data_IF_176695661922
#
_entry.id   IF_176695661922
#
_cell.length_a   1.000
_cell.length_b   1.000
_cell.length_c   1.000
_cell.angle_alpha   90.00
_cell.angle_beta   90.00
_cell.angle_gamma   90.00
#
_symmetry.space_group_name_H-M   'P 1'
#
loop_
_entity.id
_entity.type
_entity.pdbx_description
1 polymer ?
#
# COMPACT_ATOMS: atom_id res chain seq x y z
N UNK A 1 -0.24 -21.58 4.12
CA UNK A 1 0.98 -20.87 2.62
C UNK A 1 1.17 -19.38 3.25
N UNK A 2 2.30 -18.70 2.69
CA UNK A 2 2.65 -17.39 2.92
C UNK A 2 2.07 -16.91 1.55
N UNK A 3 1.72 -15.66 1.83
CA UNK A 3 1.59 -14.65 0.28
C UNK A 3 3.11 -14.40 -0.14
N UNK A 4 3.11 -14.42 -1.27
CA UNK A 4 4.24 -14.46 -2.21
C UNK A 4 4.85 -12.73 -2.27
N UNK A 5 5.72 -12.42 -2.18
CA UNK A 5 6.01 -10.81 -2.33
C UNK A 5 5.99 -10.93 -3.54
N UNK A 6 5.54 -9.59 -4.14
CA UNK A 6 5.45 -8.89 -5.91
C UNK A 6 6.67 -8.66 -5.74
N UNK A 7 7.98 -8.33 -7.25
CA UNK A 7 8.88 -7.53 -7.25
C UNK A 7 8.15 -6.39 -8.25
N UNK A 8 9.03 -4.92 -8.44
CA UNK A 8 8.04 -4.24 -9.25
C UNK A 8 7.98 -4.38 -10.51
N UNK A 9 8.74 -5.20 -11.14
CA UNK A 9 8.39 -5.61 -12.51
C UNK A 9 7.65 -7.09 -12.51
N UNK A 10 6.65 -7.34 -11.58
CA UNK A 10 6.03 -8.25 -11.51
C UNK A 10 4.94 -8.03 -11.82
N UNK A 11 4.59 -6.81 -10.99
CA UNK A 11 3.00 -5.94 -10.97
C UNK A 11 2.70 -5.97 -11.95
N UNK A 12 1.31 -5.90 -12.14
CA UNK A 12 0.36 -5.17 -13.39
C UNK A 12 0.46 -3.41 -12.97
N UNK A 13 -0.24 -3.36 -14.03
CA UNK A 13 -0.30 -1.20 -13.82
C UNK A 13 -1.31 -0.91 -12.58
N UNK A 14 -2.26 -2.00 -12.07
CA UNK A 14 -2.96 -0.99 -10.56
C UNK A 14 -1.89 -1.84 -9.57
N UNK A 15 -1.46 -2.19 -9.50
CA UNK A 15 -0.43 -2.84 -8.48
C UNK A 15 0.79 -1.89 -8.62
N UNK A 16 0.94 -1.27 -9.91
CA UNK A 16 1.52 -0.53 -9.63
C UNK A 16 1.57 0.79 -9.19
N UNK A 17 1.03 1.26 -9.44
CA UNK A 17 -0.33 2.53 -9.26
C UNK A 17 -0.60 3.01 -7.99
N UNK A 18 -1.03 1.80 -6.71
CA UNK A 18 -1.27 1.87 -5.76
C UNK A 18 0.00 1.73 -4.93
N UNK A 19 1.38 0.82 -5.48
CA UNK A 19 2.83 1.04 -4.94
C UNK A 19 3.08 2.37 -4.82
N UNK A 20 3.19 3.09 -5.88
CA UNK A 20 3.53 4.15 -6.75
C UNK A 20 2.63 5.34 -5.50
N UNK A 21 1.45 5.50 -5.25
CA UNK A 21 0.88 6.10 -4.61
C UNK A 21 1.36 6.07 -3.00
N UNK A 22 1.16 4.63 -2.31
CA UNK A 22 1.98 4.39 -1.20
C UNK A 22 3.09 4.86 -0.64
N UNK A 23 4.06 4.75 -1.76
CA UNK A 23 5.66 5.31 -1.84
C UNK A 23 5.51 7.27 -1.47
N UNK A 24 4.56 7.63 -2.24
CA UNK A 24 4.95 8.69 -2.60
C UNK A 24 4.39 10.04 -1.45
N UNK A 25 3.57 8.94 -0.43
CA UNK A 25 3.20 9.48 0.73
C UNK A 25 4.02 9.72 1.90
N UNK A 26 3.60 10.61 2.68
CA UNK A 26 4.21 10.52 4.39
C UNK A 26 5.52 9.58 4.35
N UNK A 27 5.02 8.29 4.37
CA UNK A 27 5.78 7.14 4.98
C UNK A 27 7.13 7.41 3.82
N UNK A 28 7.18 7.52 2.32
CA UNK A 28 8.32 7.13 1.70
C UNK A 28 8.36 5.77 1.24
N UNK A 29 7.64 4.63 1.53
CA UNK A 29 7.90 3.58 1.19
C UNK A 29 6.63 2.76 1.23
N UNK A 30 7.01 1.55 0.71
CA UNK A 30 5.07 0.71 0.75
C UNK A 30 5.35 0.31 2.31
N UNK A 31 4.10 0.47 2.46
CA UNK A 31 3.75 0.09 3.95
C UNK A 31 4.02 -1.62 3.98
N UNK A 32 4.72 -2.10 5.17
CA UNK A 32 4.29 -3.73 5.18
C UNK A 32 3.14 -4.62 4.88
N UNK A 33 2.02 -4.48 5.54
CA UNK A 33 0.70 -4.78 5.35
C UNK A 33 0.14 -4.60 3.46
N UNK A 34 0.83 -3.76 3.28
CA UNK A 34 0.42 -3.36 1.98
C UNK A 34 1.22 -4.33 0.69
N UNK A 35 2.24 -5.23 1.25
CA UNK A 35 3.02 -5.91 0.25
C UNK A 35 1.76 -7.49 0.38
N UNK A 36 1.35 -7.54 1.31
CA UNK A 36 -0.12 -8.59 0.90
C UNK A 36 -1.43 -7.82 0.07
N UNK A 37 -1.54 -7.00 0.55
CA UNK A 37 -3.33 -6.21 0.03
C UNK A 37 -3.33 -6.44 -1.31
N UNK A 38 -1.13 -5.59 -1.63
CA UNK A 38 -0.86 -5.48 -3.29
C UNK A 38 -1.65 -6.32 -4.40
N UNK A 39 -1.90 -7.89 -3.87
CA UNK A 39 -2.47 -9.06 -4.99
C UNK A 39 -4.40 -8.69 -4.65
N UNK A 40 -4.83 -7.73 -4.36
CA UNK A 40 -5.88 -6.94 -4.82
C UNK A 40 -6.12 -5.37 -4.66
N UNK A 41 -5.23 -4.99 -6.11
CA UNK A 41 -5.19 -3.52 -5.58
C UNK A 41 -6.07 -2.32 -5.28
N UNK A 42 -7.68 -2.37 -5.33
CA UNK A 42 -8.39 -2.13 -4.67
C UNK A 42 -8.78 -1.90 -3.54
N UNK A 43 -8.31 -2.97 -2.95
CA UNK A 43 -8.41 -3.41 -0.72
C UNK A 43 -7.42 -2.63 -0.77
N UNK A 44 -5.90 -2.73 -1.23
CA UNK A 44 -4.31 -2.22 -1.19
C UNK A 44 -4.90 -0.79 -0.55
N UNK A 45 -5.28 0.10 -2.20
CA UNK A 45 -5.68 1.22 -2.14
C UNK A 45 -6.37 1.80 -1.04
N UNK A 46 -8.08 1.50 -1.06
CA UNK A 46 -8.32 1.49 0.26
C UNK A 46 -7.89 1.19 1.79
N UNK A 47 -7.21 0.40 2.18
CA UNK A 47 -6.66 0.09 2.90
C UNK A 47 -5.30 0.94 3.11
N UNK A 48 -4.26 1.27 2.75
CA UNK A 48 -3.72 1.93 2.50
C UNK A 48 -3.78 3.90 2.82
N UNK A 49 -5.30 4.09 2.29
CA UNK A 49 -5.22 5.58 2.57
C UNK A 49 -6.08 5.52 4.21
N UNK A 50 -6.85 4.32 4.61
CA UNK A 50 -7.17 4.61 5.89
C UNK A 50 -6.23 4.53 6.56
N UNK A 51 -5.22 3.85 6.38
CA UNK A 51 -4.16 3.85 7.34
C UNK A 51 -3.15 4.52 7.38
N UNK A 52 -3.35 5.82 6.26
CA UNK A 52 -2.33 6.95 6.45
C UNK A 52 -3.34 8.23 7.43
N UNK A 53 -4.98 8.19 6.76
CA UNK A 53 -5.36 8.82 7.87
C UNK A 53 -5.80 8.47 9.04
N UNK A 54 -5.54 7.55 9.54
CA UNK A 54 -5.48 6.80 11.00
C UNK A 54 -4.06 7.94 11.86
N UNK A 55 -3.16 7.29 10.88
CA UNK A 55 -2.04 7.92 11.72
C UNK A 55 -1.39 9.35 11.34
N UNK A 56 -2.14 10.04 10.31
CA UNK A 56 -1.57 11.33 10.33
C UNK A 56 -2.92 12.47 10.18
N UNK A 57 -3.77 12.10 10.27
CA UNK A 57 -5.23 12.69 10.22
C UNK A 57 -6.32 12.84 11.65
N UNK A 58 -5.58 12.05 11.84
CA UNK A 58 -6.10 12.32 13.57
C UNK A 58 -5.04 13.24 15.18
N UNK A 59 -5.72 13.05 15.74
CA UNK A 59 -5.78 13.89 16.78
C UNK A 59 -4.37 12.86 18.06
N UNK A 60 -4.44 11.58 17.46
CA UNK A 60 -4.07 10.46 18.46
C UNK A 60 -2.47 10.20 17.91
N UNK A 61 -2.12 10.99 16.86
CA UNK A 61 -0.75 10.72 15.94
C UNK A 61 0.08 11.75 16.39
#
# INVERSE_FOLDING_TARGET
MRVRDLSREEMDDEQRRVADEAISGKRGRMPGPLRVWIHSPELGQHAQRLGAFLRYGTVLG
#
